data_IF_613895472372
#
_entry.id   IF_613895472372
#
_cell.length_a   1.000
_cell.length_b   1.000
_cell.length_c   1.000
_cell.angle_alpha   90.00
_cell.angle_beta   90.00
_cell.angle_gamma   90.00
#
_symmetry.space_group_name_H-M   'P 1'
#
loop_
_entity.id
_entity.type
_entity.pdbx_description
1 polymer ?
#
# COMPACT_ATOMS: atom_id res chain seq x y z
N UNK A 1 -0.74 -16.73 18.99
CA UNK A 1 -1.10 -15.61 18.50
C UNK A 1 -2.59 -15.34 19.38
N UNK A 2 -3.02 -14.64 19.66
CA UNK A 2 -4.69 -14.09 20.72
C UNK A 2 -4.75 -13.51 19.66
N UNK A 3 -6.34 -13.32 18.88
CA UNK A 3 -6.83 -12.33 18.29
C UNK A 3 -7.63 -11.16 19.19
N UNK A 4 -7.47 -10.43 18.24
CA UNK A 4 -8.33 -8.81 19.26
C UNK A 4 -9.07 -9.17 19.77
N UNK A 5 -9.72 -8.41 20.46
CA UNK A 5 -10.79 -8.54 21.46
C UNK A 5 -11.50 -7.50 21.13
N UNK A 6 -13.12 -7.34 20.89
CA UNK A 6 -14.02 -5.65 20.71
C UNK A 6 -13.60 -5.28 22.32
N UNK A 7 -12.81 -5.23 22.79
CA UNK A 7 -11.81 -3.95 23.94
C UNK A 7 -10.84 -3.69 23.34
N UNK A 8 -10.26 -4.16 22.59
CA UNK A 8 -8.63 -3.84 22.42
C UNK A 8 -8.73 -2.48 21.11
N UNK A 9 -8.05 -1.68 21.49
CA UNK A 9 -8.27 -0.43 21.00
C UNK A 9 -7.52 -0.84 19.12
N UNK A 10 -8.68 -0.80 18.62
CA UNK A 10 -8.27 -0.38 16.55
C UNK A 10 -7.93 0.56 16.31
N UNK A 11 -6.86 0.91 15.84
CA UNK A 11 -6.72 1.65 14.82
C UNK A 11 -7.08 1.65 13.05
N UNK A 12 -7.63 2.48 12.74
CA UNK A 12 -8.13 2.33 11.55
C UNK A 12 -7.69 3.64 10.52
N UNK A 13 -6.48 3.39 9.90
CA UNK A 13 -6.72 4.80 9.04
C UNK A 13 -6.60 4.77 7.85
N UNK A 14 -7.38 5.87 7.04
CA UNK A 14 -8.31 6.16 5.75
C UNK A 14 -8.23 7.62 5.24
N UNK A 15 -8.40 7.69 4.76
CA UNK A 15 -8.93 8.82 3.39
C UNK A 15 -10.48 9.57 4.53
N UNK A 16 -10.39 10.58 4.17
CA UNK A 16 -12.02 11.03 4.45
C UNK A 16 -12.59 10.64 3.00
N UNK A 17 -14.09 10.19 2.91
CA UNK A 17 -14.79 9.79 1.84
C UNK A 17 -14.63 11.57 1.41
N UNK A 18 -14.72 11.29 -0.25
CA UNK A 18 -14.31 12.53 -0.96
C UNK A 18 -15.54 12.83 -1.06
N UNK A 19 -16.14 14.06 -1.76
CA UNK A 19 -17.46 14.93 -1.68
C UNK A 19 -17.77 14.43 -3.06
N UNK A 20 -16.87 13.73 -3.90
CA UNK A 20 -17.72 13.03 -5.40
C UNK A 20 -17.98 11.59 -4.65
N UNK A 21 -17.41 10.85 -3.76
CA UNK A 21 -18.30 9.42 -3.53
C UNK A 21 -17.07 8.77 -3.52
N UNK A 22 -15.98 9.14 -3.70
CA UNK A 22 -14.65 8.04 -4.09
C UNK A 22 -14.36 7.94 -2.90
N UNK A 23 -14.01 6.81 -2.14
CA UNK A 23 -13.14 5.84 -1.28
C UNK A 23 -12.31 4.51 -1.79
N UNK A 24 -11.56 4.83 -0.93
CA UNK A 24 -10.46 3.48 -1.39
C UNK A 24 -9.20 3.95 -2.15
N UNK A 25 -9.32 5.05 -2.77
CA UNK A 25 -7.61 5.23 -3.57
C UNK A 25 -7.72 6.99 -3.05
N UNK A 26 -5.80 6.94 -2.68
CA UNK A 26 -5.99 8.74 -2.75
C UNK A 26 -4.73 8.78 -3.37
N UNK A 27 -4.58 10.09 -4.11
CA UNK A 27 -3.64 10.07 -5.24
C UNK A 27 -1.57 10.28 -3.96
N UNK A 28 -0.88 10.18 -4.60
CA UNK A 28 0.39 9.94 -3.26
C UNK A 28 1.25 11.17 -4.13
N UNK A 29 2.11 11.89 -3.30
CA UNK A 29 2.98 12.83 -3.94
C UNK A 29 3.88 12.05 -5.37
N UNK A 30 3.67 13.02 -6.61
CA UNK A 30 4.19 12.60 -7.97
C UNK A 30 5.46 12.12 -8.04
N UNK A 31 6.66 12.59 -6.88
CA UNK A 31 7.55 11.54 -6.62
C UNK A 31 7.83 10.71 -5.72
N UNK A 32 6.65 10.33 -5.23
CA UNK A 32 6.70 9.24 -3.95
C UNK A 32 7.11 7.90 -4.88
N UNK A 33 7.10 7.40 -6.19
CA UNK A 33 7.19 6.34 -6.67
C UNK A 33 8.89 6.83 -7.74
N UNK A 34 9.55 5.80 -7.30
CA UNK A 34 10.31 6.12 -8.14
C UNK A 34 10.77 4.25 -9.03
N UNK A 35 11.15 4.50 -10.33
CA UNK A 35 11.24 3.13 -10.76
C UNK A 35 12.78 3.30 -11.13
N UNK A 36 13.58 1.81 -11.21
CA UNK A 36 14.96 2.10 -11.78
C UNK A 36 14.55 2.02 -13.69
N UNK A 37 16.21 2.33 -13.98
CA UNK A 37 15.45 2.32 -15.82
C UNK A 37 15.52 1.01 -16.15
N UNK A 38 15.73 -0.40 -15.90
CA UNK A 38 15.91 -1.81 -15.95
C UNK A 38 13.95 -1.99 -15.46
N UNK A 39 13.56 -1.68 -14.52
CA UNK A 39 12.17 -2.19 -14.44
C UNK A 39 12.09 -2.44 -12.99
N UNK A 40 13.59 -3.34 -12.83
CA UNK A 40 13.85 -4.38 -11.84
C UNK A 40 13.39 -3.96 -10.30
N UNK A 41 14.02 -2.50 -9.87
CA UNK A 41 13.93 -1.92 -8.64
C UNK A 41 12.32 -0.89 -8.27
N UNK A 42 11.90 -0.57 -7.70
CA UNK A 42 11.02 -0.06 -7.24
C UNK A 42 11.07 0.92 -5.86
N UNK A 43 10.84 1.82 -5.65
CA UNK A 43 10.69 2.73 -4.17
C UNK A 43 9.28 3.46 -3.98
N UNK A 44 8.56 2.94 -3.24
CA UNK A 44 7.54 4.09 -2.96
C UNK A 44 7.86 4.36 -1.11
N UNK A 45 7.72 6.38 -1.49
CA UNK A 45 8.38 6.62 -0.22
C UNK A 45 7.24 7.74 0.34
N UNK A 46 6.02 7.68 0.36
CA UNK A 46 5.35 8.58 1.61
C UNK A 46 5.70 8.89 2.75
N UNK A 47 5.55 10.46 2.91
CA UNK A 47 6.22 10.78 4.20
C UNK A 47 4.63 11.65 5.18
N UNK A 48 4.35 11.07 5.88
CA UNK A 48 3.94 12.48 7.13
C UNK A 48 2.73 12.37 6.30
N UNK A 49 2.11 11.49 5.62
CA UNK A 49 0.90 12.09 4.60
C UNK A 49 -0.86 11.96 5.34
N UNK A 50 -1.57 12.56 5.08
CA UNK A 50 -2.47 13.27 6.19
C UNK A 50 -3.85 12.10 6.01
N UNK A 51 -4.50 11.48 7.16
CA UNK A 51 -5.14 10.30 7.31
C UNK A 51 -6.24 10.71 8.53
N UNK A 52 -7.14 9.97 8.32
CA UNK A 52 -8.49 9.64 9.55
C UNK A 52 -7.82 8.54 10.51
N UNK A 53 -7.90 8.82 11.29
CA UNK A 53 -8.14 7.19 12.53
C UNK A 53 -9.59 7.47 12.80
N UNK A 54 -10.06 6.19 12.45
CA UNK A 54 -11.74 5.54 12.74
C UNK A 54 -11.59 4.08 13.77
N UNK A 55 -11.43 4.24 15.06
CA UNK A 55 -11.34 3.45 15.21
C UNK A 55 -12.74 2.13 14.95
N UNK A 56 -14.02 2.87 15.21
CA UNK A 56 -15.24 1.91 15.20
C UNK A 56 -15.40 1.67 13.57
N UNK A 57 -14.94 2.28 12.54
CA UNK A 57 -15.79 2.24 11.39
C UNK A 57 -15.61 0.47 10.74
N UNK A 58 -16.87 0.24 10.18
CA UNK A 58 -17.84 1.35 9.57
C UNK A 58 -19.06 2.05 10.86
N UNK A 59 -18.79 1.24 11.85
CA UNK A 59 -19.72 2.20 12.64
C UNK A 59 -19.15 3.31 13.49
N UNK A 60 -20.33 4.04 13.72
CA UNK A 60 -20.10 5.57 14.17
C UNK A 60 -19.80 5.84 15.35
N UNK A 61 -18.50 6.70 15.21
CA UNK A 61 -17.52 6.72 16.37
C UNK A 61 -16.68 8.20 16.45
N UNK A 62 -15.90 8.65 17.33
CA UNK A 62 -14.65 9.41 17.32
C UNK A 62 -13.89 9.51 15.89
N UNK A 63 -13.55 10.54 15.12
CA UNK A 63 -13.02 10.54 14.18
C UNK A 63 -11.47 11.23 14.63
N UNK A 64 -10.12 10.86 14.33
CA UNK A 64 -8.95 11.64 15.01
C UNK A 64 -8.09 11.94 13.38
N UNK A 65 -7.61 13.05 13.72
CA UNK A 65 -6.52 13.72 12.84
C UNK A 65 -5.24 12.75 13.22
N UNK A 66 -4.74 11.56 12.10
CA UNK A 66 -3.19 11.39 12.18
C UNK A 66 -2.33 11.21 10.83
N UNK A 67 -1.19 10.56 10.82
CA UNK A 67 -0.33 10.68 10.10
C UNK A 67 0.54 9.11 9.68
N UNK A 68 0.73 9.03 8.19
CA UNK A 68 1.20 8.05 8.10
C UNK A 68 2.26 7.84 7.11
N UNK A 69 2.91 7.25 7.50
CA UNK A 69 4.46 7.35 6.32
C UNK A 69 4.92 5.65 6.32
N UNK A 70 4.66 5.41 4.74
CA UNK A 70 4.73 4.53 4.07
C UNK A 70 5.88 4.47 3.25
N UNK A 71 6.73 3.78 3.36
CA UNK A 71 8.51 3.05 2.22
C UNK A 71 8.17 1.69 2.25
N UNK A 72 7.66 1.61 1.10
CA UNK A 72 7.81 0.40 0.38
C UNK A 72 9.13 -0.12 -0.93
N UNK A 73 9.87 -1.04 -0.61
CA UNK A 73 10.85 -1.71 -1.45
C UNK A 73 10.50 -2.62 -2.45
N UNK A 74 10.65 -2.90 -3.40
CA UNK A 74 10.77 -4.10 -4.83
C UNK A 74 12.20 -4.19 -5.11
N UNK A 75 11.94 -5.74 -5.22
CA UNK A 75 14.10 -6.00 -6.33
C UNK A 75 13.05 -7.27 -6.85
N UNK A 76 13.28 -7.28 -8.18
CA UNK A 76 12.90 -8.52 -9.25
C UNK A 76 14.42 -9.49 -8.70
N UNK A 77 13.83 -10.50 -9.24
CA UNK A 77 14.73 -11.77 -9.10
C UNK A 77 13.99 -12.92 -10.04
N UNK A 78 15.74 -13.20 -10.44
CA UNK A 78 15.32 -14.52 -11.60
C UNK A 78 15.16 -13.45 -12.93
N UNK A 79 14.56 -14.79 -13.94
CA UNK A 79 13.73 -14.38 -15.28
C UNK A 79 12.86 -13.82 -15.20
N UNK A 80 12.68 -13.16 -16.33
CA UNK A 80 11.25 -12.26 -16.57
C UNK A 80 10.23 -13.47 -17.16
N UNK A 81 9.05 -13.38 -16.57
CA UNK A 81 7.79 -14.54 -16.30
C UNK A 81 6.83 -13.97 -17.18
N UNK A 82 6.16 -13.98 -18.35
CA UNK A 82 5.30 -13.68 -19.41
C UNK A 82 3.92 -14.32 -19.38
N UNK A 83 2.47 -14.12 -19.79
CA UNK A 83 1.70 -14.34 -20.05
C UNK A 83 0.53 -13.56 -20.59
N UNK A 84 -0.23 -13.72 -21.75
CA UNK A 84 -0.55 -13.05 -22.52
C UNK A 84 -2.13 -13.60 -22.97
N UNK A 85 -3.13 -13.16 -23.08
CA UNK A 85 -4.46 -13.28 -23.43
C UNK A 85 -4.91 -12.21 -24.89
N UNK A 86 -4.24 -12.72 -25.85
CA UNK A 86 -4.70 -11.76 -27.20
C UNK A 86 -6.32 -11.43 -27.62
N UNK A 87 -7.14 -12.19 -27.31
CA UNK A 87 -8.33 -11.74 -27.81
C UNK A 87 -8.67 -10.74 -26.82
N UNK A 88 -8.63 -11.02 -25.42
CA UNK A 88 -9.14 -9.79 -24.38
C UNK A 88 -8.23 -8.67 -24.20
N UNK A 89 -6.76 -8.94 -25.55
CA UNK A 89 -5.75 -7.77 -25.65
C UNK A 89 -4.88 -7.78 -23.59
N UNK A 90 -5.17 -8.73 -23.05
CA UNK A 90 -4.14 -8.99 -22.11
C UNK A 90 -2.92 -9.08 -22.09
N UNK A 91 -2.01 -8.21 -21.35
CA UNK A 91 -0.62 -9.18 -21.51
C UNK A 91 0.02 -8.93 -20.20
N UNK A 92 0.67 -9.49 -19.17
CA UNK A 92 2.13 -8.94 -18.39
C UNK A 92 2.97 -9.70 -18.25
N UNK A 93 4.45 -8.83 -17.84
CA UNK A 93 5.56 -9.39 -18.30
C UNK A 93 6.48 -8.99 -16.57
N UNK A 94 6.83 -9.76 -15.79
CA UNK A 94 7.20 -9.77 -14.27
C UNK A 94 8.16 -10.74 -13.76
N UNK A 95 8.93 -10.08 -12.95
CA UNK A 95 9.86 -10.64 -12.78
C UNK A 95 9.01 -10.97 -11.34
N UNK A 96 9.46 -12.44 -10.10
CA UNK A 96 9.35 -12.62 -8.87
C UNK A 96 10.28 -11.28 -8.17
N UNK A 97 9.87 -11.26 -7.06
CA UNK A 97 10.33 -10.17 -6.17
C UNK A 97 10.30 -10.52 -4.90
N UNK A 98 11.43 -9.63 -4.03
CA UNK A 98 11.30 -9.87 -2.52
C UNK A 98 10.69 -8.07 -2.47
N UNK A 99 9.66 -8.09 -1.57
CA UNK A 99 8.99 -6.65 -1.13
C UNK A 99 9.23 -6.95 0.17
N UNK A 100 9.74 -5.14 0.75
CA UNK A 100 9.73 -5.17 2.04
C UNK A 100 8.71 -3.27 2.04
N UNK A 101 8.69 -3.39 3.37
CA UNK A 101 7.64 -2.27 3.60
C UNK A 101 8.37 -1.70 5.55
N UNK A 102 8.31 -0.30 5.40
CA UNK A 102 7.87 0.58 6.44
C UNK A 102 7.18 0.77 7.00
N UNK A 103 5.93 0.84 7.65
CA UNK A 103 4.57 1.68 8.17
C UNK A 103 4.87 2.31 9.53
N UNK A 104 4.83 3.43 9.23
CA UNK A 104 4.65 4.52 10.58
C UNK A 104 3.32 5.12 10.56
N UNK A 105 2.70 5.06 11.71
CA UNK A 105 1.66 5.66 12.16
C UNK A 105 1.48 6.54 13.49
N UNK A 106 0.83 7.85 13.58
CA UNK A 106 0.70 8.50 14.29
C UNK A 106 -0.63 9.52 14.52
N UNK A 107 -1.07 9.39 15.77
CA UNK A 107 -2.21 9.96 16.18
C UNK A 107 -2.40 11.06 17.18
N UNK A 108 -1.54 11.99 16.82
CA UNK A 108 -1.21 13.60 18.36
C UNK A 108 -2.01 13.53 19.27
N UNK A 109 -3.63 13.67 19.19
CA UNK A 109 -4.81 13.68 19.93
C UNK A 109 -4.78 12.80 21.49
N UNK A 110 -4.38 11.66 20.76
CA UNK A 110 -4.50 10.11 21.37
C UNK A 110 -2.94 9.67 22.07
N UNK A 111 -2.14 10.40 21.93
CA UNK A 111 -0.56 10.46 21.99
C UNK A 111 -0.21 8.92 21.31
N UNK A 112 -0.85 8.32 20.67
CA UNK A 112 -0.43 7.18 19.80
C UNK A 112 0.97 7.45 18.59
N UNK A 113 1.39 6.43 18.98
CA UNK A 113 2.92 6.29 17.66
C UNK A 113 2.95 4.53 17.28
N UNK A 114 3.53 4.48 16.02
CA UNK A 114 3.82 3.10 15.82
C UNK A 114 4.53 3.22 15.07
N UNK A 115 5.35 2.07 14.93
CA UNK A 115 6.17 1.74 13.87
C UNK A 115 6.67 0.48 13.10
N UNK A 116 6.58 -0.37 12.35
CA UNK A 116 6.57 -1.41 11.66
C UNK A 116 8.10 -1.95 12.32
N UNK A 117 8.55 -2.85 11.77
CA UNK A 117 10.37 -3.16 11.68
C UNK A 117 10.76 -2.28 10.26
N UNK A 118 12.10 -2.84 10.81
CA UNK A 118 12.80 -1.66 9.66
C UNK A 118 12.45 -2.38 8.45
N UNK A 119 13.19 -2.41 7.33
CA UNK A 119 13.12 -3.14 6.03
C UNK A 119 14.12 -4.40 6.16
N UNK A 120 15.37 -4.73 6.52
CA UNK A 120 16.14 -5.71 7.31
C UNK A 120 15.26 -7.23 7.70
N UNK A 121 14.38 -6.65 8.39
CA UNK A 121 13.30 -7.24 9.19
C UNK A 121 12.08 -7.56 8.60
N UNK A 122 11.98 -7.39 7.61
CA UNK A 122 10.65 -7.56 6.65
C UNK A 122 10.46 -8.76 6.17
N UNK A 123 9.10 -9.63 5.83
CA UNK A 123 9.61 -10.88 5.50
C UNK A 123 8.75 -10.47 4.40
N UNK A 124 9.15 -11.27 3.02
CA UNK A 124 8.19 -11.22 1.98
C UNK A 124 7.67 -12.83 1.43
N UNK A 125 6.39 -13.09 1.61
CA UNK A 125 5.24 -13.94 1.25
C UNK A 125 5.63 -14.22 0.12
N UNK A 126 5.70 -13.30 -1.03
CA UNK A 126 5.30 -13.01 -2.24
C UNK A 126 5.17 -11.56 -2.66
N UNK A 127 6.20 -11.69 -4.06
CA UNK A 127 5.98 -9.97 -4.52
C UNK A 127 6.39 -10.28 -6.61
N UNK A 128 5.97 -9.47 -6.89
CA UNK A 128 6.20 -9.06 -8.50
C UNK A 128 6.70 -7.72 -9.14
N UNK A 129 7.29 -7.66 -9.57
CA UNK A 129 7.40 -6.48 -10.11
C UNK A 129 7.45 -6.22 -11.76
N UNK A 130 7.19 -5.49 -12.80
CA UNK A 130 6.86 -6.12 -13.53
C UNK A 130 5.62 -4.65 -14.97
N UNK A 131 5.64 -4.93 -15.76
CA UNK A 131 4.59 -4.32 -16.59
C UNK A 131 3.53 -5.32 -17.32
N UNK A 132 2.04 -4.56 -16.83
CA UNK A 132 1.08 -5.12 -17.74
C UNK A 132 0.22 -4.03 -17.92
N UNK A 133 -0.51 -4.67 -19.50
CA UNK A 133 -1.36 -4.01 -19.94
C UNK A 133 -3.09 -4.82 -19.36
N UNK A 134 -3.57 -3.54 -18.65
CA UNK A 134 -5.20 -4.37 -18.61
C UNK A 134 -6.00 -4.67 -19.94
N UNK A 135 -6.78 -5.57 -19.90
CA UNK A 135 -7.50 -6.02 -21.19
C UNK A 135 -8.53 -5.90 -21.58
N UNK A 136 -8.80 -5.59 -22.45
CA UNK A 136 -10.19 -5.02 -23.27
C UNK A 136 -11.15 -6.08 -23.06
N UNK A 137 -12.22 -6.13 -22.24
CA UNK A 137 -13.51 -7.02 -22.24
C UNK A 137 -14.99 -6.35 -23.02
N UNK A 138 -14.60 -4.78 -23.22
CA UNK A 138 -15.96 -4.62 -23.83
C UNK A 138 -15.64 -3.85 -25.13
N UNK A 139 -16.65 -4.19 -25.92
CA UNK A 139 -16.45 -3.59 -27.83
C UNK A 139 -16.73 -2.04 -27.67
#
# INVERSE_FOLDING_TARGET
>A
MSFPSVNDQLHSFHQPIASNGLFWTTPIPENALRISKDGQVAEVVVCDYPVIDQPKFPAPGPTYEARVSVRIRWKGLGPEIGWSNPPEQYEIAFHRATASIVFEASVPELGFSFMSRDYDNSESLFAMIGKERNGCFFE
#
